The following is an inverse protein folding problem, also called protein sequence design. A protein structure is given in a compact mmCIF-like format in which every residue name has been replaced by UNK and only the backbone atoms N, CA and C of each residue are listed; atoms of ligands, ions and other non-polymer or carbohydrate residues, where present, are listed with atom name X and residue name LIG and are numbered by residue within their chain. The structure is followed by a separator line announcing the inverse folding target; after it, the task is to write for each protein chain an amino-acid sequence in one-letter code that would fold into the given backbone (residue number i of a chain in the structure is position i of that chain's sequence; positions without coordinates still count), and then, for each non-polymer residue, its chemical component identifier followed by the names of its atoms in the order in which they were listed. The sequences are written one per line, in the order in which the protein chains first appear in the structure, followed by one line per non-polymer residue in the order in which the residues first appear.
data_IF_829379185004
#
_entry.id   IF_829379185004
#
_cell.length_a   1.000
_cell.length_b   1.000
_cell.length_c   1.000
_cell.angle_alpha   90.00
_cell.angle_beta   90.00
_cell.angle_gamma   90.00
#
_symmetry.space_group_name_H-M   'P 1'
#
loop_
_entity.id
_entity.type
_entity.pdbx_description
1 polymer ?
#
# COMPACT_ATOMS: atom_id res chain seq x y z
N UNK A 1 -18.55 1.69 9.33
CA UNK A 1 -19.06 2.64 9.03
C UNK A 1 -17.64 3.60 9.62
N UNK A 2 -16.95 4.27 8.65
CA UNK A 2 -15.86 4.92 8.50
C UNK A 2 -15.99 6.46 9.04
N UNK A 3 -17.43 6.47 8.28
CA UNK A 3 -17.63 8.61 8.79
C UNK A 3 -19.00 8.48 8.28
N UNK A 4 -19.80 9.58 9.06
CA UNK A 4 -21.39 9.74 8.78
C UNK A 4 -21.27 11.34 8.44
N UNK A 5 -21.83 12.10 7.33
CA UNK A 5 -21.75 13.47 7.07
C UNK A 5 -22.64 13.43 6.33
N UNK A 6 -23.14 14.44 6.21
CA UNK A 6 -24.67 15.31 5.75
C UNK A 6 -24.48 14.81 4.36
N UNK A 7 -25.86 14.71 3.49
CA UNK A 7 -26.20 14.16 2.15
C UNK A 7 -24.99 15.03 1.19
N UNK A 8 -25.34 16.46 1.55
CA UNK A 8 -24.08 17.23 0.60
C UNK A 8 -22.97 17.19 0.57
N UNK A 9 -22.61 16.64 1.57
CA UNK A 9 -20.90 15.71 1.80
C UNK A 9 -20.67 14.50 1.44
N UNK A 10 -21.54 14.03 0.75
CA UNK A 10 -21.33 12.69 0.63
C UNK A 10 -19.99 12.20 -0.91
N UNK A 11 -20.44 13.28 -2.04
CA UNK A 11 -19.71 12.85 -2.96
C UNK A 11 -18.29 13.57 -2.49
N UNK A 12 -17.88 14.45 -1.59
CA UNK A 12 -16.49 15.18 -1.49
C UNK A 12 -15.79 14.28 -0.14
N UNK A 13 -16.58 13.74 0.34
CA UNK A 13 -16.18 12.52 1.65
C UNK A 13 -15.82 11.36 0.60
N UNK A 14 -16.24 10.90 -0.09
CA UNK A 14 -16.01 9.57 -0.80
C UNK A 14 -14.71 9.90 -1.91
N UNK A 15 -15.08 10.69 -2.37
CA UNK A 15 -13.98 11.34 -3.71
C UNK A 15 -12.31 11.35 -2.47
N UNK A 16 -12.66 12.33 -1.14
CA UNK A 16 -11.47 12.33 -0.59
C UNK A 16 -10.89 10.91 0.37
N UNK A 17 -11.66 9.66 0.29
CA UNK A 17 -11.24 8.45 1.00
C UNK A 17 -10.87 7.49 0.01
N UNK A 18 -11.33 7.99 -1.18
CA UNK A 18 -10.65 7.36 -2.45
C UNK A 18 -9.11 7.52 -3.25
N UNK A 19 -8.97 8.97 -2.82
CA UNK A 19 -7.31 9.95 -3.20
C UNK A 19 -6.78 9.25 -2.09
N UNK A 20 -7.00 8.94 -0.94
CA UNK A 20 -5.98 8.70 0.36
C UNK A 20 -6.17 6.85 -0.02
N UNK A 21 -7.03 6.35 -0.25
CA UNK A 21 -7.29 4.33 -0.78
C UNK A 21 -6.44 4.53 -1.71
N UNK A 22 -6.11 5.15 -2.84
CA UNK A 22 -5.38 5.22 -4.45
C UNK A 22 -3.92 5.45 -4.27
N UNK A 23 -3.76 6.12 -2.83
CA UNK A 23 -2.69 6.57 -3.53
C UNK A 23 -1.66 6.13 -2.86
N UNK A 24 -0.25 5.83 -3.55
CA UNK A 24 0.96 5.39 -3.23
C UNK A 24 1.57 4.54 -4.55
N UNK A 25 2.34 3.35 -4.31
CA UNK A 25 2.87 2.85 -5.55
C UNK A 25 1.92 1.31 -5.61
N UNK A 26 1.08 1.50 -7.14
CA UNK A 26 0.21 0.68 -7.75
C UNK A 26 0.99 -0.98 -7.56
N UNK A 27 2.61 -0.98 -7.79
CA UNK A 27 3.48 -2.11 -7.32
C UNK A 27 2.85 -2.76 -6.16
N UNK A 28 3.27 -1.78 -5.40
CA UNK A 28 3.23 -1.99 -3.52
C UNK A 28 1.86 -2.78 -3.00
N UNK A 29 1.37 -2.17 -3.48
CA UNK A 29 -0.09 -2.77 -3.21
C UNK A 29 -0.89 -4.03 -4.10
N UNK A 30 0.09 -3.90 -5.06
CA UNK A 30 -0.94 -5.25 -6.01
C UNK A 30 0.12 -6.52 -5.15
N UNK A 31 1.54 -6.37 -4.51
CA UNK A 31 2.25 -7.34 -3.86
C UNK A 31 1.79 -7.51 -2.64
N UNK A 32 1.26 -6.41 -1.86
CA UNK A 32 0.93 -6.70 -0.62
C UNK A 32 -0.45 -7.47 -0.36
N UNK A 33 -1.39 -6.89 -1.52
CA UNK A 33 -2.76 -7.72 -1.40
C UNK A 33 -2.42 -9.09 -1.73
N UNK A 34 -1.86 -9.57 -2.75
CA UNK A 34 -1.26 -10.41 -3.03
C UNK A 34 -0.85 -11.79 -1.55
N UNK A 35 0.11 -10.91 -1.38
CA UNK A 35 0.66 -11.57 0.41
C UNK A 35 -0.31 -12.01 0.75
N UNK A 36 -0.75 -10.66 1.34
CA UNK A 36 -2.26 -10.67 2.41
C UNK A 36 -2.67 -12.12 2.14
N UNK A 37 -3.19 -12.17 0.56
CA UNK A 37 -4.02 -13.88 0.91
C UNK A 37 -3.39 -15.28 1.13
N UNK A 38 -2.18 -14.39 0.57
CA UNK A 38 -1.41 -16.00 0.08
C UNK A 38 -0.97 -16.34 1.81
N UNK A 39 -0.46 -15.62 2.66
CA UNK A 39 -0.35 -15.92 3.96
C UNK A 39 -1.62 -16.36 4.91
N UNK A 40 -2.85 -15.92 4.62
CA UNK A 40 -3.92 -16.32 5.41
C UNK A 40 -4.00 -17.72 5.28
N UNK A 41 -3.99 -18.15 6.79
CA UNK A 41 -4.30 -19.83 6.94
C UNK A 41 -2.68 -20.06 7.47
N UNK A 42 -1.76 -19.71 6.98
CA UNK A 42 -0.45 -20.60 7.55
C UNK A 42 -0.37 -20.46 8.68
N UNK A 43 0.57 -21.70 8.86
CA UNK A 43 1.17 -21.54 10.67
C UNK A 43 1.97 -20.15 10.69
N UNK A 44 1.45 -19.60 12.07
CA UNK A 44 2.51 -18.28 11.81
C UNK A 44 4.24 -18.21 11.66
N UNK A 45 4.85 -19.62 11.85
CA UNK A 45 6.13 -19.21 11.46
C UNK A 45 6.24 -19.44 9.68
N UNK A 46 5.42 -20.04 8.64
CA UNK A 46 5.60 -20.43 8.02
C UNK A 46 4.96 -18.83 7.21
N UNK A 47 4.07 -18.22 7.48
CA UNK A 47 3.71 -16.83 7.04
C UNK A 47 4.80 -15.54 7.39
N UNK A 48 5.59 -15.74 8.83
CA UNK A 48 6.21 -15.10 8.80
C UNK A 48 7.98 -15.34 7.58
N UNK A 49 7.96 -16.36 7.45
CA UNK A 49 8.96 -17.07 6.16
C UNK A 49 8.65 -16.31 5.09
N UNK A 50 7.29 -16.19 4.14
CA UNK A 50 6.62 -16.30 3.35
C UNK A 50 6.80 -14.27 2.83
N UNK A 51 6.01 -13.65 4.07
CA UNK A 51 6.14 -12.33 4.47
C UNK A 51 7.67 -11.67 3.90
N UNK A 52 8.83 -12.17 5.14
CA UNK A 52 10.65 -11.86 4.67
C UNK A 52 10.70 -12.29 3.47
N UNK A 53 10.40 -12.88 3.18
CA UNK A 53 10.72 -13.27 1.05
C UNK A 53 10.04 -11.85 0.35
N UNK A 54 8.79 -12.08 0.19
CA UNK A 54 7.65 -11.04 0.03
C UNK A 54 8.57 -9.49 -0.11
N UNK A 55 9.24 -9.19 1.35
CA UNK A 55 9.44 -7.74 1.58
C UNK A 55 10.89 -8.15 0.97
N UNK A 56 11.77 -9.04 0.81
CA UNK A 56 13.43 -8.89 0.30
C UNK A 56 12.82 -8.65 -1.08
N UNK A 57 11.98 -9.13 -1.85
CA UNK A 57 11.77 -8.81 -3.23
C UNK A 57 11.11 -7.47 -3.52
N UNK A 58 10.42 -6.96 -2.71
CA UNK A 58 9.48 -5.72 -2.87
C UNK A 58 10.67 -4.89 -2.84
N UNK A 59 11.41 -4.65 -2.09
CA UNK A 59 12.62 -4.08 -1.57
C UNK A 59 13.47 -3.12 -2.92
N UNK A 60 13.55 -4.21 -3.74
CA UNK A 60 14.04 -3.87 -4.73
C UNK A 60 14.05 -3.53 -6.26
N UNK A 61 12.04 -3.37 -6.00
CA UNK A 61 11.19 -2.43 -6.99
C UNK A 61 11.66 -0.94 -7.29
N UNK A 62 11.41 -0.36 -8.50
CA UNK A 62 11.54 0.95 -8.57
C UNK A 62 11.56 1.89 -8.20
N UNK A 63 10.08 1.34 -7.38
CA UNK A 63 8.69 1.99 -6.47
C UNK A 63 9.52 2.35 -4.81
N UNK A 64 9.59 1.10 -4.16
CA UNK A 64 10.15 1.55 -3.41
C UNK A 64 11.96 2.00 -3.16
N UNK A 65 12.72 1.80 -4.22
CA UNK A 65 13.73 2.75 -3.97
C UNK A 65 13.42 4.28 -4.43
N UNK A 66 12.36 4.27 -5.17
CA UNK A 66 11.76 5.91 -5.06
C UNK A 66 11.19 6.39 -4.06
N UNK A 67 10.22 5.64 -3.19
CA UNK A 67 10.10 6.09 -1.88
C UNK A 67 10.77 5.84 -0.52
N UNK A 68 12.11 5.53 -0.71
CA UNK A 68 13.29 5.38 0.04
C UNK A 68 14.03 7.06 0.16
N UNK A 69 13.99 6.98 -1.29
CA UNK A 69 14.69 8.03 -1.90
C UNK A 69 14.13 9.74 -1.70
N UNK A 70 12.90 9.42 -1.93
CA UNK A 70 11.73 11.09 -1.93
C UNK A 70 11.89 10.97 0.04
N UNK A 71 11.33 9.95 0.38
CA UNK A 71 11.39 10.35 2.06
C UNK A 71 12.94 10.79 2.57
N UNK A 72 13.80 10.63 1.91
CA UNK A 72 15.02 11.28 2.40
C UNK A 72 15.11 12.77 2.17
N UNK A 73 14.81 12.78 0.64
CA UNK A 73 14.80 13.86 0.22
C UNK A 73 13.52 14.99 0.23
N UNK A 74 12.73 14.38 1.48
CA UNK A 74 11.60 15.01 2.38
C UNK A 74 10.42 15.59 0.78
N UNK A 75 10.72 15.21 -0.11
CA UNK A 75 9.58 15.36 -1.20
C UNK A 75 8.26 13.79 -1.52
N UNK A 76 7.65 14.50 -2.03
CA UNK A 76 6.20 13.38 -3.05
C UNK A 76 7.35 12.44 -4.01
N UNK A 77 7.30 11.08 -3.51
CA UNK A 77 7.52 9.94 -4.60
C UNK A 77 6.52 10.59 -5.54
N UNK A 78 7.48 9.85 -6.66
CA UNK A 78 6.86 9.59 -8.10
C UNK A 78 7.21 8.34 -8.51
N UNK A 79 5.68 7.58 -8.06
CA UNK A 79 5.58 5.83 -8.73
C UNK A 79 6.04 5.95 -10.12
N UNK A 80 6.77 4.78 -10.36
CA UNK A 80 6.79 4.43 -11.58
C UNK A 80 5.48 3.56 -12.16
N UNK A 81 4.85 3.22 -11.55
CA UNK A 81 3.45 2.23 -11.73
C UNK A 81 2.38 2.80 -11.53
#
# INVERSE_FOLDING_TARGET
VNRVVPADELDATVADLLGRATRGSRASKAIGKAALYHQLGLPLEDAYTYATAVMAQASQLPDAKEGIRAFLDKRHPVWDS
#
